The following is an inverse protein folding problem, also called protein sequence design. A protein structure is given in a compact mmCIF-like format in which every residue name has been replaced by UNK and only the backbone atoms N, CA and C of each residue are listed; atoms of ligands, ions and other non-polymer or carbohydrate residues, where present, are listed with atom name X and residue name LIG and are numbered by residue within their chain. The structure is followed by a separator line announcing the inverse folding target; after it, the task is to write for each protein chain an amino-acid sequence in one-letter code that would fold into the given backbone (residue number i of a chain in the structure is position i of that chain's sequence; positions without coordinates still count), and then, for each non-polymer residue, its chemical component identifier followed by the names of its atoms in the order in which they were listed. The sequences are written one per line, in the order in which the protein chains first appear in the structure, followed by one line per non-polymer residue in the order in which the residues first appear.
data_IF_495568038401
#
_entry.id   IF_495568038401
#
_cell.length_a   1.000
_cell.length_b   1.000
_cell.length_c   1.000
_cell.angle_alpha   90.00
_cell.angle_beta   90.00
_cell.angle_gamma   90.00
#
_symmetry.space_group_name_H-M   'P 1'
#
loop_
_entity.id
_entity.type
_entity.pdbx_description
1 polymer ?
#
# COMPACT_ATOMS: atom_id res chain seq x y z
N UNK A 1 11.02 9.58 -0.61
CA UNK A 1 12.37 8.63 -2.04
C UNK A 1 11.39 6.86 -1.73
N UNK A 2 10.12 6.89 -2.18
CA UNK A 2 9.89 5.47 -2.33
C UNK A 2 10.16 4.83 -3.48
N UNK A 3 11.15 3.50 -3.67
CA UNK A 3 11.29 3.31 -4.53
C UNK A 3 10.81 2.51 -4.98
N UNK A 4 10.53 2.81 -6.37
CA UNK A 4 10.02 2.08 -8.11
C UNK A 4 10.75 0.68 -7.65
N UNK A 5 9.26 -0.40 -6.95
CA UNK A 5 10.21 -1.63 -7.84
C UNK A 5 9.35 -2.60 -8.09
N UNK A 6 9.39 -2.59 -10.12
CA UNK A 6 8.89 -3.29 -10.91
C UNK A 6 9.24 -4.86 -10.72
N UNK A 7 9.83 -5.17 -9.36
CA UNK A 7 10.26 -6.49 -9.06
C UNK A 7 9.04 -7.87 -8.24
N UNK A 8 7.62 -7.39 -9.23
CA UNK A 8 6.85 -8.61 -8.56
C UNK A 8 7.43 -9.91 -9.71
N UNK A 9 7.51 -9.57 -11.14
CA UNK A 9 8.63 -10.79 -11.85
C UNK A 9 9.56 -11.37 -11.16
N UNK A 10 10.21 -11.33 -10.19
CA UNK A 10 11.23 -12.58 -9.48
C UNK A 10 10.15 -13.81 -8.75
N UNK A 11 10.43 -14.76 -9.36
CA UNK A 11 10.25 -15.66 -8.61
C UNK A 11 10.23 -15.91 -7.24
N UNK A 12 11.93 -15.37 -7.00
CA UNK A 12 12.37 -15.54 -6.40
C UNK A 12 11.67 -14.90 -4.55
N UNK A 13 10.90 -13.77 -4.75
CA UNK A 13 10.10 -12.96 -3.62
C UNK A 13 9.18 -14.02 -3.16
N UNK A 14 8.11 -14.66 -3.88
CA UNK A 14 7.21 -15.63 -3.94
C UNK A 14 7.08 -16.75 -2.86
N UNK A 15 8.46 -17.48 -3.43
CA UNK A 15 9.41 -18.48 -3.26
C UNK A 15 9.50 -18.11 -1.77
N UNK A 16 10.54 -17.27 -1.43
CA UNK A 16 11.22 -16.97 -0.28
C UNK A 16 9.56 -16.86 0.89
N UNK A 17 8.96 -15.92 0.84
CA UNK A 17 7.75 -15.59 1.05
C UNK A 17 6.95 -16.68 1.51
N UNK A 18 6.68 -17.27 0.61
CA UNK A 18 6.23 -18.60 0.91
C UNK A 18 6.55 -20.13 2.15
N UNK A 19 8.06 -19.88 1.78
CA UNK A 19 8.83 -20.39 3.22
C UNK A 19 8.45 -19.74 4.59
N UNK A 20 7.90 -18.70 4.32
CA UNK A 20 7.92 -18.13 5.60
C UNK A 20 6.60 -18.23 6.75
N UNK A 21 5.61 -18.59 5.57
CA UNK A 21 4.46 -18.55 6.10
C UNK A 21 3.67 -20.11 7.03
N UNK A 22 3.25 -20.14 7.75
CA UNK A 22 2.85 -21.98 8.48
C UNK A 22 1.98 -22.51 7.02
N UNK A 23 2.24 -24.00 7.51
CA UNK A 23 1.80 -25.19 6.82
C UNK A 23 0.56 -25.27 6.52
N UNK A 24 -0.15 -25.34 5.01
CA UNK A 24 -1.10 -25.35 4.99
C UNK A 24 -2.03 -24.08 4.96
N UNK A 25 -1.27 -22.96 5.29
CA UNK A 25 -1.06 -21.31 4.96
C UNK A 25 -1.12 -20.89 3.72
N UNK A 26 -2.28 -20.01 2.97
CA UNK A 26 -2.01 -19.67 1.47
C UNK A 26 -1.26 -17.99 1.47
N UNK A 27 0.01 -17.65 0.82
CA UNK A 27 0.17 -16.29 0.44
C UNK A 27 -0.95 -15.52 -0.43
N UNK A 28 -1.13 -14.31 0.85
CA UNK A 28 -2.02 -13.19 0.19
C UNK A 28 -1.00 -12.18 -0.32
N UNK A 29 -0.73 -11.96 -1.54
CA UNK A 29 -0.29 -11.04 -2.03
C UNK A 29 -0.68 -9.85 -1.77
N UNK A 30 -0.28 -8.36 -0.63
CA UNK A 30 -1.11 -6.83 -0.76
C UNK A 30 -0.18 -6.04 -1.89
N UNK A 31 -1.10 -5.25 -2.79
CA UNK A 31 -0.37 -4.26 -3.44
C UNK A 31 -0.44 -2.88 -3.07
N UNK A 32 -0.23 -1.80 -2.67
CA UNK A 32 -0.37 -0.74 -2.27
C UNK A 32 -0.14 0.40 -3.50
N UNK A 33 -1.23 0.87 -3.83
CA UNK A 33 -1.01 2.67 -4.87
C UNK A 33 -0.83 3.57 -3.98
N UNK A 34 -0.36 4.44 -4.30
CA UNK A 34 -0.63 6.13 -3.59
C UNK A 34 -0.46 6.82 -4.84
N UNK A 35 -1.43 7.56 -5.72
CA UNK A 35 -1.08 8.98 -6.49
C UNK A 35 -1.84 9.94 -5.65
N UNK A 36 -0.94 11.12 -6.17
CA UNK A 36 -1.56 12.45 -5.79
C UNK A 36 -2.60 13.16 -5.89
N UNK A 37 -3.83 12.74 -5.98
CA UNK A 37 -4.33 12.83 -6.97
C UNK A 37 -5.18 14.89 -6.31
N UNK A 38 -5.19 15.36 -6.86
CA UNK A 38 -5.94 16.87 -7.22
C UNK A 38 -7.25 16.50 -7.29
N UNK A 39 -8.09 17.17 -6.10
CA UNK A 39 -9.32 17.13 -5.47
C UNK A 39 -10.06 18.23 -6.44
N UNK A 40 -9.92 19.68 -6.47
CA UNK A 40 -10.37 21.00 -6.69
C UNK A 40 -10.49 20.87 -8.42
N UNK A 41 -11.33 21.28 -8.58
CA UNK A 41 -11.45 22.22 -9.83
C UNK A 41 -10.39 23.71 -10.35
N UNK A 42 -9.75 23.74 -9.47
CA UNK A 42 -9.15 24.77 -8.96
C UNK A 42 -7.82 24.87 -8.33
N UNK A 43 -7.29 23.28 -8.12
CA UNK A 43 -6.14 22.84 -7.52
C UNK A 43 -5.76 23.04 -6.49
N UNK A 44 -6.56 23.58 -5.58
CA UNK A 44 -6.07 23.63 -4.11
C UNK A 44 -6.06 22.60 -2.62
N UNK A 45 -6.72 21.64 -3.24
CA UNK A 45 -6.94 20.71 -2.34
C UNK A 45 -6.43 19.09 -3.15
N UNK A 46 -4.74 19.03 -2.78
CA UNK A 46 -4.48 17.98 -3.11
C UNK A 46 -5.04 16.37 -1.74
N UNK A 47 -5.31 15.50 -2.21
CA UNK A 47 -5.64 14.37 -1.70
C UNK A 47 -4.24 13.18 -1.99
N UNK A 48 -4.00 12.60 -0.72
CA UNK A 48 -2.88 11.63 -1.36
C UNK A 48 -3.96 9.78 -0.87
N UNK A 49 -4.25 9.70 -1.62
CA UNK A 49 -5.10 8.48 -1.43
C UNK A 49 -4.40 7.23 -1.91
N UNK A 50 -4.29 6.48 -0.59
CA UNK A 50 -3.48 4.91 -0.96
C UNK A 50 -4.58 4.23 -1.13
N UNK A 51 -4.70 3.12 -2.45
CA UNK A 51 -5.24 2.20 -2.78
C UNK A 51 -4.70 1.02 -2.48
N UNK A 52 -5.69 -0.26 -2.11
CA UNK A 52 -5.29 -1.27 -2.20
C UNK A 52 -5.81 -2.58 -3.25
N UNK A 53 -4.84 -3.24 -3.52
CA UNK A 53 -5.22 -4.47 -4.73
C UNK A 53 -4.93 -5.92 -4.36
N UNK A 54 -5.04 -6.70 -4.95
CA UNK A 54 -3.96 -8.45 -4.56
C UNK A 54 -3.48 -8.63 -5.38
N UNK A 55 -2.34 -9.03 -5.43
CA UNK A 55 -1.37 -9.53 -6.47
C UNK A 55 -1.96 -10.67 -6.82
N UNK A 56 -2.29 -11.72 -5.98
CA UNK A 56 -2.86 -12.54 -6.74
C UNK A 56 -3.58 -13.02 -7.92
N UNK A 57 -4.10 -11.69 -7.81
CA UNK A 57 -5.20 -11.29 -9.40
C UNK A 57 -4.00 -10.95 -10.92
N UNK A 58 -4.41 -11.76 -11.73
CA UNK A 58 -3.62 -11.50 -13.22
C UNK A 58 -3.81 -9.96 -13.78
N UNK A 59 -2.46 -10.10 -13.99
CA UNK A 59 -2.49 -7.96 -14.22
C UNK A 59 -3.22 -7.51 -14.87
N UNK A 60 -3.88 -8.11 -16.07
CA UNK A 60 -4.78 -7.75 -17.25
C UNK A 60 -6.33 -7.65 -16.07
N UNK A 61 -6.40 -8.08 -15.50
CA UNK A 61 -8.26 -7.74 -14.44
C UNK A 61 -7.24 -6.96 -13.18
N UNK A 62 -6.27 -6.81 -12.80
CA UNK A 62 -5.77 -5.97 -12.07
C UNK A 62 -5.59 -4.58 -11.78
N UNK A 63 -5.06 -4.57 -13.36
CA UNK A 63 -5.34 -2.89 -13.95
C UNK A 63 -7.00 -2.26 -13.95
N UNK A 64 -7.81 -2.76 -14.02
CA UNK A 64 -9.06 -2.25 -14.01
C UNK A 64 -9.27 -1.77 -12.37
N UNK A 65 -10.23 -0.70 -12.62
CA UNK A 65 -10.01 0.49 -11.49
C UNK A 65 -11.54 -0.08 -10.25
N UNK A 66 -11.71 -1.24 -10.93
CA UNK A 66 -12.69 -2.27 -10.00
C UNK A 66 -11.58 -2.75 -8.75
N UNK A 67 -10.74 -3.07 -9.31
CA UNK A 67 -9.88 -4.34 -8.59
C UNK A 67 -9.13 -3.64 -7.33
N UNK A 68 -9.11 -2.27 -7.21
CA UNK A 68 -8.69 -1.32 -6.60
C UNK A 68 -9.47 -0.77 -5.85
N UNK A 69 -9.25 -1.06 -4.23
CA UNK A 69 -10.01 -0.31 -3.37
C UNK A 69 -9.49 0.91 -2.43
N UNK A 70 -10.24 1.91 -2.40
CA UNK A 70 -9.57 2.43 -1.38
C UNK A 70 -9.40 2.28 -0.28
N UNK A 71 -7.88 2.59 0.33
CA UNK A 71 -7.57 2.20 1.67
C UNK A 71 -7.98 2.95 3.01
N UNK A 72 -7.29 4.07 2.53
CA UNK A 72 -7.27 5.80 3.37
C UNK A 72 -6.70 6.63 2.63
N UNK A 73 -7.10 8.08 3.27
CA UNK A 73 -6.21 9.42 2.86
C UNK A 73 -4.98 9.11 3.50
N UNK A 74 -4.17 9.56 3.49
CA UNK A 74 -2.93 9.78 4.38
C UNK A 74 -3.10 11.30 4.81
N UNK A 75 -2.45 11.65 5.74
CA UNK A 75 -2.41 13.13 5.99
C UNK A 75 -1.47 14.07 5.38
N UNK A 76 -2.02 15.08 4.96
CA UNK A 76 -1.06 16.40 4.08
C UNK A 76 -1.29 17.36 5.15
N UNK A 77 0.15 18.05 5.72
CA UNK A 77 0.57 19.06 6.42
C UNK A 77 0.58 20.09 4.97
N UNK A 78 0.00 20.97 5.40
CA UNK A 78 -0.12 22.41 4.93
C UNK A 78 0.60 23.48 5.51
N UNK A 79 1.56 23.84 4.72
CA UNK A 79 2.52 25.15 4.97
C UNK A 79 1.49 26.19 5.55
N UNK A 80 2.66 27.26 6.09
CA UNK A 80 1.46 28.38 6.37
C UNK A 80 1.60 29.09 5.30
N UNK A 81 2.81 29.25 4.34
CA UNK A 81 3.55 30.43 3.71
C UNK A 81 4.83 29.58 2.61
N UNK A 82 5.31 30.35 1.28
CA UNK A 82 6.19 29.84 0.71
C UNK A 82 7.44 29.75 1.02
N UNK A 83 7.85 30.26 2.40
CA UNK A 83 9.14 30.20 3.60
C UNK A 83 8.97 29.00 3.85
N UNK A 84 8.29 28.92 5.21
CA UNK A 84 7.89 27.81 5.66
C UNK A 84 7.62 26.46 4.81
N UNK A 85 7.44 26.30 3.22
CA UNK A 85 7.49 25.06 2.30
C UNK A 85 8.43 24.60 2.23
N UNK A 86 9.54 25.97 1.88
CA UNK A 86 10.87 25.49 1.32
C UNK A 86 12.15 25.18 2.58
N UNK A 87 11.52 25.55 3.84
CA UNK A 87 12.14 24.92 5.14
C UNK A 87 12.18 23.87 5.07
N UNK A 88 14.03 23.23 5.61
CA UNK A 88 13.86 21.90 6.09
C UNK A 88 13.52 21.21 7.10
N UNK A 89 12.55 21.88 8.17
CA UNK A 89 11.95 21.66 9.37
C UNK A 89 10.55 21.26 8.44
N UNK A 90 9.76 22.01 8.07
CA UNK A 90 8.96 21.55 7.26
C UNK A 90 8.75 20.37 6.64
N UNK A 91 9.58 20.19 5.76
CA UNK A 91 10.21 19.01 5.13
C UNK A 91 10.01 17.75 5.45
N UNK A 92 10.80 18.18 6.72
CA UNK A 92 10.92 16.95 7.94
C UNK A 92 9.83 16.53 8.18
N UNK A 93 9.01 17.43 8.82
CA UNK A 93 7.71 17.14 9.50
C UNK A 93 6.95 16.44 8.16
N UNK A 94 6.75 16.88 7.38
CA UNK A 94 5.78 16.39 6.24
C UNK A 94 6.17 14.80 6.01
N UNK A 95 7.65 14.35 5.69
CA UNK A 95 8.32 12.99 5.51
C UNK A 95 8.03 12.19 6.67
N UNK A 96 8.09 13.40 8.35
CA UNK A 96 8.14 12.04 9.38
C UNK A 96 6.23 11.73 9.49
N UNK A 97 5.66 12.57 9.24
CA UNK A 97 4.32 12.03 9.30
C UNK A 97 3.58 11.29 8.67
N UNK A 98 4.31 11.46 6.98
CA UNK A 98 3.82 10.39 5.82
C UNK A 98 4.58 8.98 6.56
N UNK A 99 5.96 8.67 7.04
CA UNK A 99 5.92 7.88 7.47
C UNK A 99 5.08 7.09 8.52
N UNK A 100 5.18 8.00 9.60
CA UNK A 100 4.35 7.35 10.89
C UNK A 100 2.91 6.88 10.65
N UNK A 101 2.29 7.63 9.49
CA UNK A 101 0.74 7.25 9.10
C UNK A 101 1.20 5.82 8.32
N UNK A 102 1.92 5.77 7.24
CA UNK A 102 2.23 4.74 6.65
C UNK A 102 2.43 3.62 7.08
N UNK A 103 3.20 3.75 8.43
CA UNK A 103 3.59 2.61 9.66
C UNK A 103 1.84 1.77 10.38
N UNK A 104 1.61 2.78 10.43
CA UNK A 104 0.59 2.46 11.50
C UNK A 104 -0.47 2.09 10.58
N UNK A 105 -0.71 2.06 9.69
CA UNK A 105 -2.11 1.93 8.75
C UNK A 105 -1.40 0.26 8.24
N UNK A 106 -0.07 0.50 8.08
CA UNK A 106 0.35 -1.17 8.07
C UNK A 106 0.66 -2.32 8.94
N UNK A 107 0.56 -1.68 10.41
CA UNK A 107 1.10 -2.44 11.96
C UNK A 107 0.08 -3.63 11.67
N UNK A 108 -1.27 -3.44 10.92
CA UNK A 108 -1.99 -4.98 11.07
C UNK A 108 -1.67 -6.01 10.38
N UNK A 109 -0.84 -5.53 9.31
CA UNK A 109 0.12 -6.64 8.52
C UNK A 109 0.80 -7.37 8.62
N UNK A 110 1.75 -6.43 9.79
CA UNK A 110 3.32 -7.24 10.24
C UNK A 110 3.29 -8.48 11.65
N UNK A 111 1.83 -8.49 12.23
CA UNK A 111 1.74 -9.76 12.90
C UNK A 111 1.33 -10.56 12.43
N UNK A 112 1.94 -11.55 12.28
CA UNK A 112 2.26 -13.24 11.84
C UNK A 112 1.45 -14.00 12.06
N UNK A 113 0.79 -13.81 13.16
CA UNK A 113 -1.01 -14.34 13.63
C UNK A 113 -1.79 -14.00 13.22
N UNK A 114 -2.44 -12.85 11.96
CA UNK A 114 -2.72 -12.42 10.97
C UNK A 114 -2.93 -13.20 9.89
N UNK A 115 -3.35 -14.13 9.98
CA UNK A 115 -3.90 -14.55 8.91
C UNK A 115 -5.91 -14.28 8.89
N UNK A 116 -5.96 -14.15 7.91
CA UNK A 116 -7.24 -13.74 7.19
C UNK A 116 -8.18 -15.34 6.63
N UNK A 117 -9.25 -15.39 7.30
CA UNK A 117 -9.95 -16.97 6.26
C UNK A 117 -10.81 -15.80 5.13
N UNK A 118 -10.58 -16.48 3.98
CA UNK A 118 -10.90 -16.30 2.63
C UNK A 118 -11.31 -17.43 2.17
N UNK A 119 -12.93 -17.13 2.02
CA UNK A 119 -13.87 -17.89 1.25
C UNK A 119 -14.06 -18.07 -0.41
N UNK A 120 -13.86 -19.27 -0.97
CA UNK A 120 -13.37 -18.94 -2.06
C UNK A 120 -13.85 -20.61 -2.79
N UNK A 121 -14.82 -20.63 -3.89
CA UNK A 121 -15.65 -21.34 -4.39
C UNK A 121 -16.20 -22.58 -3.39
N UNK A 122 -17.19 -22.29 -1.93
CA UNK A 122 -17.33 -22.90 -1.01
C UNK A 122 -16.24 -23.63 -0.10
N UNK A 123 -15.32 -23.07 -0.35
CA UNK A 123 -14.10 -23.32 0.72
C UNK A 123 -13.06 -22.21 1.51
N UNK A 124 -12.31 -22.63 2.35
CA UNK A 124 -12.24 -21.69 3.72
C UNK A 124 -10.19 -22.04 2.95
N UNK A 125 -10.37 -20.85 2.96
CA UNK A 125 -8.86 -20.82 2.75
C UNK A 125 -8.21 -19.82 3.84
N UNK A 126 -7.17 -20.24 4.50
CA UNK A 126 -6.36 -19.23 5.53
C UNK A 126 -4.97 -18.93 5.16
N UNK A 127 -5.02 -17.39 5.01
CA UNK A 127 -4.25 -16.53 4.12
C UNK A 127 -3.33 -15.56 4.89
N UNK A 128 -2.45 -15.71 4.51
CA UNK A 128 -1.37 -15.21 4.95
C UNK A 128 -1.14 -13.51 4.32
N UNK A 129 -1.60 -12.62 4.68
CA UNK A 129 -1.33 -11.32 3.77
C UNK A 129 0.13 -10.64 3.80
N UNK A 130 0.72 -10.45 3.09
CA UNK A 130 2.02 -10.08 2.81
C UNK A 130 2.37 -8.72 1.93
N UNK A 131 2.34 -7.50 2.19
CA UNK A 131 2.89 -6.32 0.98
C UNK A 131 4.34 -6.79 0.48
N UNK A 132 3.65 -6.98 -1.09
CA UNK A 132 4.87 -7.59 -2.24
C UNK A 132 5.02 -6.34 -3.01
N UNK A 133 4.82 -5.07 -2.93
CA UNK A 133 5.03 -4.10 -4.11
C UNK A 133 3.90 -2.78 -2.82
N UNK A 134 4.96 -2.15 -3.02
CA UNK A 134 4.31 -0.29 -3.21
C UNK A 134 4.77 0.32 -4.52
N UNK A 135 3.73 1.08 -5.32
CA UNK A 135 3.77 1.62 -6.18
C UNK A 135 3.22 2.75 -6.00
N UNK A 136 4.00 4.13 -5.90
CA UNK A 136 3.71 5.88 -5.83
C UNK A 136 4.36 6.29 -6.85
N UNK A 137 3.65 7.27 -7.74
CA UNK A 137 4.65 8.45 -8.09
C UNK A 137 4.75 9.47 -7.37
#
# INVERSE_FOLDING_TARGET
MIRNYNKQYTANWWAKTEKTIPLGSHLLSIILYSDASTTDTLGKNTLHPIFITLGNIITWRRNKPDVKQLLAYLPIIKAKDDTQKKSEEHKNIVRRTFHKSLKFLLSPLYNEDNGIELELNNRILWCIPRISMIISD
#
